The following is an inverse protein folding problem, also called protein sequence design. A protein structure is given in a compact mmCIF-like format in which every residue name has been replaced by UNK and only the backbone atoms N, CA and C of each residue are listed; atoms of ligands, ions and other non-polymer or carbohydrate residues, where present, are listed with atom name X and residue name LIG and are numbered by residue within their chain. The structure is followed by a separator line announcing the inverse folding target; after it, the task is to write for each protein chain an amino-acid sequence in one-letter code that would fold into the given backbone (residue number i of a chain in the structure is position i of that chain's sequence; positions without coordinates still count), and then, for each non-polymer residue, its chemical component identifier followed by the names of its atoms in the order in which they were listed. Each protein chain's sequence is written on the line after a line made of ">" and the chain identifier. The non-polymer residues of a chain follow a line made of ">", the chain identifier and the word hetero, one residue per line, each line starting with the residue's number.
data_IF_757201662952
#
_entry.id   IF_757201662952
#
_cell.length_a   1.000
_cell.length_b   1.000
_cell.length_c   1.000
_cell.angle_alpha   90.00
_cell.angle_beta   90.00
_cell.angle_gamma   90.00
#
_symmetry.space_group_name_H-M   'P 1'
#
loop_
_entity.id
_entity.type
_entity.pdbx_description
1 polymer ?
#
# COMPACT_ATOMS: atom_id res chain seq x y z
N UNK A 1 11.28 6.13 8.29
CA UNK A 1 10.88 4.31 8.75
C UNK A 1 10.70 4.87 10.33
N UNK A 2 11.50 5.59 11.03
CA UNK A 2 11.97 6.02 12.73
C UNK A 2 11.05 6.37 13.24
N UNK A 3 10.15 7.43 12.41
CA UNK A 3 8.78 7.91 13.02
C UNK A 3 7.82 6.78 13.41
N UNK A 4 7.29 6.00 13.10
CA UNK A 4 6.58 4.90 12.77
C UNK A 4 6.38 4.13 14.31
N UNK A 5 7.91 4.14 14.34
CA UNK A 5 8.10 2.97 15.52
C UNK A 5 8.30 3.76 16.92
N UNK A 6 7.96 5.02 16.77
CA UNK A 6 7.94 5.88 18.08
C UNK A 6 6.51 6.02 18.55
N UNK A 7 5.53 6.46 17.18
CA UNK A 7 4.67 7.46 17.58
C UNK A 7 3.07 6.74 17.20
N UNK A 8 3.63 5.37 16.90
CA UNK A 8 2.41 4.28 16.63
C UNK A 8 2.42 3.63 18.48
N UNK A 9 1.07 4.36 18.99
CA UNK A 9 0.98 3.51 20.47
C UNK A 9 0.08 2.32 20.21
N UNK A 10 -0.59 2.42 19.48
CA UNK A 10 -1.78 1.00 18.91
C UNK A 10 -1.88 0.35 17.53
N UNK A 11 -1.52 -0.59 17.25
CA UNK A 11 -1.75 -1.59 16.01
C UNK A 11 -3.05 -2.30 15.92
N UNK A 12 -3.85 -2.53 15.22
CA UNK A 12 -4.72 -3.20 15.27
C UNK A 12 -4.96 -4.32 13.71
N UNK A 13 -4.62 -5.58 13.83
CA UNK A 13 -5.33 -6.13 12.33
C UNK A 13 -6.50 -6.25 11.55
N UNK A 14 -6.62 -6.05 10.58
CA UNK A 14 -8.25 -5.89 10.50
C UNK A 14 -7.84 -6.60 8.78
N UNK A 15 -9.45 -7.56 8.68
CA UNK A 15 -9.15 -7.68 6.95
C UNK A 15 -8.05 -9.70 7.13
N UNK A 16 -8.39 -10.29 6.18
CA UNK A 16 -7.75 -11.33 5.84
C UNK A 16 -7.36 -11.80 4.40
N UNK A 17 -6.77 -12.16 4.00
CA UNK A 17 -6.39 -12.68 2.29
C UNK A 17 -7.77 -13.23 2.17
N UNK A 18 -8.53 -14.17 2.76
CA UNK A 18 -9.62 -14.79 2.45
C UNK A 18 -10.75 -14.38 2.76
N UNK A 19 -10.91 -13.50 2.85
CA UNK A 19 -11.92 -12.05 2.43
C UNK A 19 -12.88 -11.92 1.09
N UNK A 20 -14.00 -12.09 1.66
CA UNK A 20 -14.51 -11.37 0.19
C UNK A 20 -13.98 -10.40 -0.73
N UNK A 21 -13.22 -10.13 -1.66
CA UNK A 21 -13.17 -9.03 -2.11
C UNK A 21 -13.67 -7.58 -2.79
N UNK A 22 -13.98 -6.63 -1.91
CA UNK A 22 -14.35 -6.18 -2.09
C UNK A 22 -13.91 -4.74 -3.12
N UNK A 23 -14.04 -3.48 -3.42
CA UNK A 23 -13.53 -2.55 -3.76
C UNK A 23 -12.28 -1.88 -3.32
N UNK A 24 -11.56 -2.14 -1.70
CA UNK A 24 -11.11 -1.59 -1.17
C UNK A 24 -9.92 -2.43 -1.21
N UNK A 25 -10.22 -3.99 -0.96
CA UNK A 25 -9.58 -4.86 -1.41
C UNK A 25 -8.87 -5.16 -2.12
N UNK A 26 -9.76 -4.75 -3.54
CA UNK A 26 -9.12 -4.24 -5.07
C UNK A 26 -8.27 -3.83 -5.03
N UNK A 27 -8.33 -2.41 -4.60
CA UNK A 27 -7.70 -0.90 -4.79
C UNK A 27 -6.66 -1.21 -3.90
N UNK A 28 -6.53 -1.76 -2.93
CA UNK A 28 -5.37 -1.22 -1.69
C UNK A 28 -4.44 -2.51 -1.18
N UNK A 29 -4.95 -3.53 -2.11
CA UNK A 29 -4.56 -4.81 -1.55
C UNK A 29 -3.91 -4.97 0.00
N UNK A 30 -2.59 -5.39 0.41
CA UNK A 30 -2.08 -5.15 1.88
C UNK A 30 -1.71 -4.09 1.88
N UNK A 31 -2.33 -3.38 3.45
CA UNK A 31 -2.00 -1.73 3.12
C UNK A 31 -2.02 -1.18 4.64
N UNK A 32 -1.29 -0.26 4.86
CA UNK A 32 -1.59 0.14 6.11
C UNK A 32 -2.54 2.00 6.20
N UNK A 33 -3.60 1.66 6.77
CA UNK A 33 -4.48 2.63 7.78
C UNK A 33 -3.81 3.25 8.65
N UNK A 34 -3.36 4.49 8.82
CA UNK A 34 -3.06 4.89 9.52
C UNK A 34 -3.96 6.03 10.49
N UNK A 35 -4.19 6.16 12.09
CA UNK A 35 -5.66 7.32 12.83
C UNK A 35 -4.48 8.04 13.29
N UNK A 36 -4.82 9.26 13.09
CA UNK A 36 -4.29 10.79 13.67
C UNK A 36 -5.47 11.17 14.81
N UNK A 37 -5.13 11.63 16.01
CA UNK A 37 -6.10 12.50 16.48
C UNK A 37 -5.04 14.14 16.82
N UNK A 38 -6.33 14.67 16.59
CA UNK A 38 -6.56 15.94 16.59
C UNK A 38 -7.15 16.40 18.18
N UNK A 39 -6.46 17.38 18.73
CA UNK A 39 -6.85 17.90 19.71
C UNK A 39 -6.03 18.71 20.98
N UNK A 40 -6.72 18.82 21.86
CA UNK A 40 -5.43 19.45 23.17
C UNK A 40 -5.79 18.72 24.62
N UNK A 41 -5.08 19.11 25.69
CA UNK A 41 -5.33 18.86 27.08
C UNK A 41 -6.11 20.08 27.66
N UNK A 42 -6.89 19.44 28.43
CA UNK A 42 -7.77 20.53 29.44
C UNK A 42 -8.01 20.33 31.01
N UNK A 43 -8.36 20.89 32.07
CA UNK A 43 -8.94 20.16 33.18
C UNK A 43 -10.48 19.92 33.00
N UNK A 44 -11.05 18.68 33.40
CA UNK A 44 -12.28 19.06 34.00
C UNK A 44 -12.38 18.36 35.39
N UNK A 45 -13.15 18.88 36.02
CA UNK A 45 -13.40 18.86 37.24
C UNK A 45 -12.20 18.72 37.99
N UNK A 46 -10.89 19.49 37.91
CA UNK A 46 -9.43 19.61 38.12
C UNK A 46 -8.88 18.14 38.05
N UNK A 47 -9.31 17.09 36.69
CA UNK A 47 -8.25 16.12 36.56
C UNK A 47 -7.88 16.67 35.21
N UNK A 48 -6.82 15.67 34.71
CA UNK A 48 -6.64 16.26 33.30
C UNK A 48 -7.38 15.41 31.98
N UNK A 49 -8.16 16.22 31.11
CA UNK A 49 -8.75 15.28 29.79
C UNK A 49 -8.13 15.96 28.69
N UNK A 50 -7.70 14.99 27.69
CA UNK A 50 -7.80 15.16 26.36
C UNK A 50 -8.73 15.80 25.89
N UNK A 51 -9.32 16.43 25.07
CA UNK A 51 -10.10 16.75 24.23
C UNK A 51 -10.44 16.32 22.64
N UNK A 52 -10.68 15.32 22.30
CA UNK A 52 -10.69 15.23 20.81
C UNK A 52 -11.45 16.18 19.90
N UNK A 53 -10.74 16.89 19.27
CA UNK A 53 -11.60 17.84 18.02
C UNK A 53 -11.85 17.02 16.86
N UNK A 54 -11.13 15.96 16.34
CA UNK A 54 -10.79 15.63 15.07
C UNK A 54 -10.32 14.11 15.01
N UNK A 55 -10.61 13.19 14.02
CA UNK A 55 -9.83 12.08 14.00
C UNK A 55 -9.66 12.12 12.43
N UNK A 56 -8.45 12.03 11.90
CA UNK A 56 -7.57 12.06 10.24
C UNK A 56 -7.22 10.08 10.44
N UNK A 57 -8.11 9.81 9.36
CA UNK A 57 -7.73 9.05 8.48
C UNK A 57 -6.75 8.83 7.41
N UNK A 58 -5.86 8.06 6.97
CA UNK A 58 -4.68 8.27 5.81
C UNK A 58 -4.21 6.89 5.89
N UNK A 59 -3.81 6.70 4.27
CA UNK A 59 -3.04 5.25 4.17
C UNK A 59 -1.74 5.71 3.80
N UNK A 60 -1.11 4.96 4.88
CA UNK A 60 0.43 4.70 4.16
C UNK A 60 1.22 3.80 3.77
N UNK A 61 1.72 3.79 2.23
CA UNK A 61 2.05 2.24 1.80
C UNK A 61 3.55 2.56 1.79
N UNK A 62 4.69 1.63 1.84
CA UNK A 62 5.67 2.15 1.11
C UNK A 62 6.16 1.41 -0.36
N UNK A 63 5.99 2.10 -1.46
CA UNK A 63 6.77 1.74 -2.70
C UNK A 63 8.13 1.38 -3.11
N UNK A 64 8.54 0.32 -2.12
CA UNK A 64 9.64 0.40 -2.10
C UNK A 64 9.88 -1.41 -2.68
N UNK A 65 11.20 -1.26 -3.57
CA UNK A 65 11.99 -2.36 -4.80
C UNK A 65 12.57 -3.40 -3.33
N UNK A 66 12.18 -4.05 -2.82
CA UNK A 66 12.57 -4.89 -1.44
C UNK A 66 12.57 -6.33 -1.61
N UNK A 67 14.03 -7.30 -2.01
CA UNK A 67 14.34 -8.09 -2.67
C UNK A 67 14.55 -8.08 -3.77
N UNK A 68 15.05 -9.28 -4.74
CA UNK A 68 15.60 -9.22 -5.95
C UNK A 68 14.50 -9.46 -7.08
N UNK A 69 13.52 -10.85 -6.37
CA UNK A 69 12.28 -11.45 -7.32
C UNK A 69 11.28 -11.23 -7.22
N UNK A 70 10.86 -10.07 -6.83
CA UNK A 70 9.16 -10.06 -6.85
C UNK A 70 9.07 -9.63 -8.14
N UNK A 71 7.53 -9.70 -8.33
CA UNK A 71 7.13 -9.23 -9.68
C UNK A 71 6.50 -7.92 -9.96
N UNK A 72 7.08 -7.01 -10.72
CA UNK A 72 6.35 -6.12 -10.91
C UNK A 72 5.35 -5.67 -12.20
N UNK A 73 4.87 -7.24 -12.45
CA UNK A 73 3.93 -7.12 -13.56
C UNK A 73 5.08 -7.36 -14.84
N UNK A 74 3.78 -7.56 -16.25
CA UNK A 74 4.36 -7.95 -17.29
C UNK A 74 3.96 -6.47 -18.47
N UNK A 75 5.54 -6.81 -19.22
CA UNK A 75 5.84 -5.21 -19.18
C UNK A 75 5.64 -5.41 -20.81
N UNK A 76 5.49 -4.46 -21.80
CA UNK A 76 5.88 -3.72 -23.09
C UNK A 76 5.78 -2.73 -23.37
N UNK A 77 6.12 -2.37 -25.05
CA UNK A 77 6.39 -0.63 -24.77
C UNK A 77 4.85 -0.39 -24.91
N UNK A 78 4.12 -1.21 -25.24
CA UNK A 78 2.94 -0.80 -25.09
C UNK A 78 1.77 -0.62 -24.36
N UNK A 79 2.44 -1.06 -23.05
CA UNK A 79 1.79 -1.11 -21.38
C UNK A 79 2.12 -2.38 -20.57
N UNK A 80 1.36 -2.73 -19.54
CA UNK A 80 1.53 -3.18 -18.77
C UNK A 80 -0.34 -4.65 -18.97
N UNK A 81 0.14 -5.41 -18.78
CA UNK A 81 -0.72 -6.34 -18.89
C UNK A 81 -2.19 -6.65 -17.84
N UNK A 82 -2.77 -6.70 -18.07
CA UNK A 82 -4.09 -6.75 -16.80
C UNK A 82 -4.05 -8.16 -16.03
N UNK A 83 -4.67 -8.45 -14.75
CA UNK A 83 -4.64 -9.59 -14.20
C UNK A 83 -4.97 -10.68 -14.74
N UNK A 84 -5.75 -10.84 -15.25
CA UNK A 84 -6.31 -11.74 -16.36
C UNK A 84 -5.14 -12.36 -17.39
N UNK A 85 -4.99 -11.34 -18.05
CA UNK A 85 -4.08 -11.26 -19.14
C UNK A 85 -2.21 -12.07 -18.72
N UNK A 86 -1.76 -11.73 -17.58
CA UNK A 86 -0.97 -11.56 -16.91
C UNK A 86 -0.64 -13.07 -16.45
N UNK A 87 -1.88 -13.77 -15.93
CA UNK A 87 -2.33 -15.68 -14.99
C UNK A 87 -2.10 -15.89 -15.97
N UNK A 88 -2.59 -15.76 -17.86
CA UNK A 88 -2.60 -16.81 -18.41
C UNK A 88 -0.76 -16.51 -19.16
N UNK A 89 -0.44 -15.49 -19.27
CA UNK A 89 1.28 -15.33 -19.49
C UNK A 89 1.30 -16.20 -18.74
N UNK A 90 2.29 -16.24 -17.35
CA UNK A 90 2.57 -16.84 -16.22
C UNK A 90 2.74 -18.31 -16.27
N UNK A 91 1.02 -18.75 -17.01
CA UNK A 91 1.21 -19.96 -17.04
C UNK A 91 2.07 -20.85 -18.21
N UNK A 92 1.68 -19.90 -19.28
CA UNK A 92 2.06 -20.03 -20.61
C UNK A 92 4.24 -20.04 -20.76
N UNK A 93 4.30 -18.61 -19.45
CA UNK A 93 5.62 -18.97 -19.69
C UNK A 93 6.30 -20.55 -18.72
N UNK A 94 5.13 -20.62 -17.61
CA UNK A 94 5.57 -21.76 -16.22
C UNK A 94 6.00 -23.02 -17.12
N UNK A 95 4.78 -23.53 -17.91
CA UNK A 95 5.04 -24.44 -19.73
C UNK A 95 5.99 -24.19 -20.34
N UNK A 96 6.70 -23.47 -20.43
CA UNK A 96 7.82 -23.08 -21.37
C UNK A 96 7.43 -23.12 -22.83
N UNK A 97 6.17 -22.84 -22.99
CA UNK A 97 4.97 -22.62 -24.20
C UNK A 97 5.67 -21.24 -24.76
N UNK A 98 6.90 -21.32 -25.69
CA UNK A 98 7.36 -20.10 -26.01
C UNK A 98 7.03 -19.78 -27.43
N UNK A 99 6.14 -20.51 -28.15
CA UNK A 99 5.49 -20.43 -29.61
C UNK A 99 4.20 -19.70 -29.13
N UNK A 100 3.09 -20.35 -28.12
CA UNK A 100 1.85 -19.75 -27.56
C UNK A 100 1.95 -18.21 -27.48
N UNK A 101 3.39 -17.87 -26.01
CA UNK A 101 3.85 -16.40 -25.77
C UNK A 101 3.91 -15.51 -26.83
N UNK A 102 4.81 -16.05 -27.67
CA UNK A 102 4.88 -15.30 -29.04
C UNK A 102 3.69 -14.62 -29.98
N UNK A 103 2.84 -15.75 -30.33
CA UNK A 103 1.72 -15.20 -30.78
C UNK A 103 0.65 -14.43 -29.51
N UNK A 104 0.70 -14.44 -28.67
CA UNK A 104 -0.73 -13.68 -27.68
C UNK A 104 0.27 -12.99 -27.00
N UNK A 105 1.29 -12.67 -26.92
CA UNK A 105 2.00 -11.76 -26.14
C UNK A 105 3.50 -11.23 -26.32
N UNK A 106 3.44 -11.31 -27.86
CA UNK A 106 4.55 -10.59 -28.62
C UNK A 106 5.09 -9.04 -27.75
N UNK A 107 6.31 -9.24 -27.58
CA UNK A 107 7.22 -7.97 -26.94
C UNK A 107 6.79 -7.69 -25.32
N UNK A 108 5.77 -8.61 -25.00
CA UNK A 108 5.90 -8.35 -23.77
C UNK A 108 6.64 -9.63 -22.87
N UNK A 109 6.99 -8.82 -21.42
CA UNK A 109 8.69 -9.55 -20.80
C UNK A 109 8.12 -9.54 -19.31
N UNK A 110 8.03 -10.31 -18.39
CA UNK A 110 7.95 -10.00 -16.96
C UNK A 110 9.06 -9.09 -16.55
N UNK A 111 8.83 -8.21 -15.74
CA UNK A 111 9.36 -7.62 -14.77
C UNK A 111 9.61 -7.33 -13.32
N UNK A 112 10.83 -7.85 -12.96
CA UNK A 112 11.14 -7.65 -11.15
C UNK A 112 11.72 -6.79 -10.82
N UNK A 113 12.13 -6.58 -9.64
CA UNK A 113 12.56 -6.14 -8.98
C UNK A 113 13.85 -5.74 -9.38
N UNK A 114 14.88 -6.86 -9.70
CA UNK A 114 16.26 -6.93 -10.70
C UNK A 114 16.01 -5.94 -11.60
N UNK A 115 15.30 -6.09 -12.42
CA UNK A 115 15.25 -5.87 -13.75
C UNK A 115 15.14 -4.03 -13.46
N UNK A 116 14.39 -3.77 -12.90
CA UNK A 116 13.68 -2.49 -12.47
C UNK A 116 15.20 -1.97 -11.71
N UNK A 117 15.84 -2.38 -11.18
CA UNK A 117 17.20 -1.93 -10.26
C UNK A 117 18.19 -1.49 -11.11
N UNK A 118 18.56 -2.44 -12.31
CA UNK A 118 19.24 -2.37 -13.41
C UNK A 118 19.12 -0.94 -14.05
N UNK A 119 18.02 -1.23 -14.58
CA UNK A 119 17.57 0.22 -15.40
C UNK A 119 17.28 1.46 -14.21
N UNK A 120 17.21 1.65 -13.49
CA UNK A 120 17.47 2.67 -12.13
C UNK A 120 18.91 3.23 -12.18
N UNK A 121 20.20 1.95 -11.70
CA UNK A 121 21.82 2.22 -12.52
C UNK A 121 21.67 2.71 -13.73
N UNK A 122 21.42 2.67 -14.68
CA UNK A 122 21.22 2.87 -16.46
C UNK A 122 21.16 4.09 -16.53
N UNK A 123 19.81 4.39 -16.19
CA UNK A 123 19.15 5.97 -16.21
C UNK A 123 19.15 6.81 -15.18
N UNK A 124 19.70 6.43 -13.93
CA UNK A 124 19.88 7.16 -12.65
C UNK A 124 18.61 7.75 -12.27
N UNK A 125 17.44 7.65 -12.61
CA UNK A 125 15.83 7.70 -12.47
C UNK A 125 15.33 6.52 -11.76
N UNK A 126 14.27 7.08 -11.05
CA UNK A 126 13.26 6.17 -10.05
C UNK A 126 13.88 6.52 -8.79
N UNK A 127 13.39 5.35 -7.71
CA UNK A 127 13.62 5.86 -6.52
C UNK A 127 11.96 4.73 -5.96
N UNK A 128 12.93 5.03 -4.29
CA UNK A 128 12.00 4.21 -3.38
C UNK A 128 11.38 5.10 -2.83
N UNK A 129 10.22 4.84 -2.41
CA UNK A 129 9.06 6.31 -2.34
C UNK A 129 7.93 6.03 -1.23
N UNK A 130 7.76 6.85 -0.33
CA UNK A 130 6.53 6.47 0.51
C UNK A 130 5.51 7.13 0.33
N UNK A 131 4.11 6.77 -0.22
CA UNK A 131 3.06 6.72 -0.74
C UNK A 131 2.03 7.53 0.65
N UNK A 132 1.43 8.70 0.21
CA UNK A 132 0.37 8.90 1.25
C UNK A 132 -1.30 9.52 0.70
N UNK A 133 -1.62 8.75 1.32
CA UNK A 133 -3.20 9.19 0.74
C UNK A 133 -3.88 11.00 0.99
N UNK A 134 -4.71 11.59 0.84
CA UNK A 134 -5.01 12.83 1.86
C UNK A 134 -5.51 12.59 2.96
N UNK A 135 -5.56 13.01 3.88
CA UNK A 135 -6.02 12.47 5.40
C UNK A 135 -8.10 12.86 4.63
N UNK A 136 -8.35 11.49 5.37
CA UNK A 136 -10.10 11.99 5.96
C UNK A 136 -9.83 12.71 7.39
N UNK A 137 -10.80 13.65 7.34
CA UNK A 137 -10.73 14.52 8.56
C UNK A 137 -12.31 14.10 9.29
N UNK A 138 -12.26 13.48 10.07
CA UNK A 138 -13.78 12.84 10.76
C UNK A 138 -13.94 13.91 11.95
N UNK A 139 -15.11 14.07 12.69
CA UNK A 139 -15.69 14.27 13.93
C UNK A 139 -15.32 13.26 14.85
N UNK A 140 -14.93 13.11 15.97
CA UNK A 140 -14.53 11.80 16.94
C UNK A 140 -16.27 11.34 17.54
N UNK A 141 -16.65 10.38 17.80
CA UNK A 141 -17.78 9.79 18.03
C UNK A 141 -17.86 10.54 19.82
N UNK A 142 -19.54 10.77 20.07
CA UNK A 142 -19.82 11.62 21.33
C UNK A 142 -19.30 11.40 22.49
N UNK A 143 -19.37 9.65 22.89
CA UNK A 143 -18.75 9.16 23.61
C UNK A 143 -16.52 8.94 24.24
N UNK A 144 -15.88 9.58 22.84
CA UNK A 144 -14.82 9.57 22.54
C UNK A 144 -13.87 11.13 22.61
N UNK A 145 -15.08 11.75 22.57
CA UNK A 145 -14.48 13.68 22.58
C UNK A 145 -14.03 13.91 23.91
N UNK A 146 -14.12 13.17 24.91
CA UNK A 146 -13.35 13.87 26.15
C UNK A 146 -12.73 12.33 26.55
N UNK A 147 -11.64 11.80 26.81
CA UNK A 147 -10.37 11.00 27.07
C UNK A 147 -9.55 11.36 28.24
N UNK A 148 -10.52 10.79 29.42
CA UNK A 148 -9.64 10.96 31.13
C UNK A 148 -8.08 10.39 30.78
N UNK A 149 -7.38 11.33 31.35
CA UNK A 149 -5.99 10.72 31.28
C UNK A 149 -5.39 10.45 32.42
#
# INVERSE_FOLDING_TARGET
>A
MRIDTFSVVNVRQFGSKLDTVDDWYGAMGNSNMKVAVKGHVDKLNSKDVFVTEQIGMYLKDTYDFVGANEPLGIWSKNGILDKISSVDYAALYATGSWLALWIKYNGYVPVINDSFRKWQKKHNEGGDFIVFSDILWMNPLPQHKIIHL
#
